data_IF_910789354879
#
_entry.id   IF_910789354879
#
_cell.length_a   1.000
_cell.length_b   1.000
_cell.length_c   1.000
_cell.angle_alpha   90.00
_cell.angle_beta   90.00
_cell.angle_gamma   90.00
#
_symmetry.space_group_name_H-M   'P 1'
#
loop_
_entity.id
_entity.type
_entity.pdbx_description
1 polymer ?
#
# COMPACT_ATOMS: atom_id res chain seq x y z
N UNK A 1 0.81 6.42 -7.34
CA UNK A 1 0.11 4.87 -6.53
C UNK A 1 0.81 3.47 -7.49
N UNK A 2 1.17 2.61 -6.66
CA UNK A 2 1.53 0.97 -7.24
C UNK A 2 0.72 0.21 -6.71
N UNK A 3 0.10 -0.82 -7.00
CA UNK A 3 -0.05 -2.12 -6.94
C UNK A 3 0.61 -3.28 -7.33
N UNK A 4 0.75 -4.27 -6.69
CA UNK A 4 1.75 -5.50 -6.97
C UNK A 4 1.03 -6.48 -6.48
N UNK A 5 0.96 -7.21 -7.43
CA UNK A 5 -0.14 -8.48 -6.93
C UNK A 5 1.08 -9.67 -7.66
N UNK A 6 1.42 -10.65 -6.58
CA UNK A 6 2.02 -11.73 -6.71
C UNK A 6 1.25 -12.26 -7.84
N UNK A 7 2.28 -13.46 -8.69
CA UNK A 7 1.60 -14.61 -9.77
C UNK A 7 1.06 -15.56 -8.92
N UNK A 8 0.00 -16.37 -9.55
CA UNK A 8 -0.82 -17.20 -8.79
C UNK A 8 -0.17 -18.08 -7.84
N UNK A 9 0.62 -18.63 -8.60
CA UNK A 9 1.92 -19.86 -8.03
C UNK A 9 2.44 -19.70 -6.62
N UNK A 10 1.97 -17.70 -6.73
CA UNK A 10 3.03 -17.22 -4.97
C UNK A 10 2.31 -16.67 -4.79
N UNK A 11 1.08 -16.51 -4.60
CA UNK A 11 -0.26 -16.17 -3.42
C UNK A 11 0.16 -16.27 -2.32
N UNK A 12 0.37 -17.57 -1.67
CA UNK A 12 0.55 -18.40 -0.60
C UNK A 12 2.17 -17.76 0.19
N UNK A 13 2.97 -17.61 -0.52
CA UNK A 13 4.39 -16.79 0.01
C UNK A 13 4.25 -15.41 -0.12
N UNK A 14 3.84 -14.14 -1.03
CA UNK A 14 3.80 -13.43 -0.88
C UNK A 14 2.62 -12.57 -1.04
N UNK A 15 2.02 -11.04 -0.01
CA UNK A 15 1.53 -10.57 -0.14
C UNK A 15 1.31 -10.07 -1.59
N UNK A 16 -0.21 -9.43 -2.01
CA UNK A 16 -0.26 -8.37 -2.67
C UNK A 16 0.23 -7.01 -1.16
N UNK A 17 0.03 -6.05 -2.40
CA UNK A 17 0.91 -4.39 -1.67
C UNK A 17 0.31 -3.29 -2.37
N UNK A 18 -0.25 -2.37 -2.29
CA UNK A 18 -1.00 -1.05 -2.27
C UNK A 18 0.09 -0.42 -1.70
N UNK A 19 0.70 0.69 -2.45
CA UNK A 19 2.05 1.32 -2.33
C UNK A 19 1.58 2.88 -2.38
N UNK A 20 1.20 4.20 -1.80
CA UNK A 20 0.82 5.03 -1.91
C UNK A 20 2.11 5.99 -1.56
N UNK A 21 2.52 6.61 -2.19
CA UNK A 21 3.63 7.81 -1.90
C UNK A 21 3.16 9.23 -1.62
N UNK A 22 3.48 9.62 -0.15
CA UNK A 22 3.41 11.92 -0.49
C UNK A 22 4.44 11.97 -0.25
N UNK A 23 4.25 13.35 -0.48
CA UNK A 23 5.53 14.30 0.18
C UNK A 23 5.39 15.57 1.30
N UNK A 24 6.14 15.89 1.88
CA UNK A 24 6.05 16.47 3.10
C UNK A 24 4.61 16.57 4.13
N UNK A 25 3.98 15.68 3.81
CA UNK A 25 2.60 14.96 4.65
C UNK A 25 3.10 14.27 5.97
N UNK A 26 2.27 12.49 5.62
CA UNK A 26 3.03 11.45 6.49
C UNK A 26 2.86 10.36 6.07
N UNK A 27 2.97 9.45 6.52
CA UNK A 27 3.12 7.94 6.05
C UNK A 27 1.42 7.40 6.42
N UNK A 28 0.72 7.88 7.78
CA UNK A 28 -0.66 7.71 8.10
C UNK A 28 -1.81 8.64 7.02
N UNK A 29 -1.16 9.73 6.10
CA UNK A 29 -1.61 10.48 5.46
C UNK A 29 -2.08 9.72 4.15
N UNK A 30 -0.82 9.11 3.65
CA UNK A 30 -0.64 8.43 2.59
C UNK A 30 -1.75 6.81 2.92
N UNK A 31 -1.82 6.16 4.30
CA UNK A 31 -2.37 5.77 4.28
C UNK A 31 -4.12 5.55 4.17
N UNK A 32 -4.06 6.48 4.74
CA UNK A 32 -5.94 7.32 4.93
C UNK A 32 -6.08 7.15 3.50
N UNK A 33 -4.89 8.04 2.93
CA UNK A 33 -5.62 8.17 1.56
C UNK A 33 -6.07 6.39 0.63
N UNK A 34 -5.26 5.74 0.53
CA UNK A 34 -5.60 4.25 0.16
C UNK A 34 -6.32 3.55 0.69
N UNK A 35 -6.76 3.78 1.91
CA UNK A 35 -8.22 3.34 2.93
C UNK A 35 -9.41 4.40 1.91
N UNK A 36 -9.55 5.31 1.36
CA UNK A 36 -10.54 5.74 0.85
C UNK A 36 -10.60 5.68 -0.76
N UNK A 37 -9.75 5.05 -1.50
CA UNK A 37 -9.64 4.89 -2.75
C UNK A 37 -10.45 3.30 -3.35
N UNK A 38 -11.33 3.34 -4.18
CA UNK A 38 -11.53 2.35 -5.41
C UNK A 38 -10.77 1.11 -5.57
N UNK A 39 -10.82 0.28 -5.13
CA UNK A 39 -9.37 -0.79 -5.50
C UNK A 39 -9.80 -1.66 -7.07
N UNK A 40 -9.50 -2.23 -7.96
CA UNK A 40 -10.00 -2.60 -9.42
C UNK A 40 -9.94 -4.12 -9.05
N UNK A 41 -10.70 -4.50 -9.41
CA UNK A 41 -11.93 -6.33 -9.61
C UNK A 41 -10.47 -6.93 -9.08
N UNK A 42 -9.21 -6.99 -10.06
CA UNK A 42 -8.22 -8.18 -9.28
C UNK A 42 -7.93 -7.97 -8.24
N UNK A 43 -7.72 -6.60 -7.13
CA UNK A 43 -7.23 -6.71 -6.10
C UNK A 43 -8.15 -7.33 -5.16
N UNK A 44 -10.04 -6.91 -5.46
CA UNK A 44 -10.61 -7.44 -4.46
C UNK A 44 -11.15 -8.89 -4.59
N UNK A 45 -10.73 -9.31 -5.63
CA UNK A 45 -11.07 -10.76 -5.91
C UNK A 45 -9.52 -11.59 -5.61
N UNK A 46 -8.41 -10.89 -4.87
CA UNK A 46 -7.38 -11.67 -4.32
C UNK A 46 -7.68 -12.17 -3.33
N UNK A 47 -7.22 -13.52 -2.90
CA UNK A 47 -7.35 -14.19 -2.18
C UNK A 47 -6.29 -14.45 -0.96
N UNK A 48 -4.76 -13.81 -1.43
CA UNK A 48 -3.84 -13.78 -0.85
C UNK A 48 -3.92 -12.59 0.70
N UNK A 49 -3.05 -12.58 1.58
CA UNK A 49 -2.83 -11.04 2.40
C UNK A 49 -2.58 -9.86 1.46
N UNK A 50 -3.34 -9.09 1.82
CA UNK A 50 -3.04 -7.75 1.16
C UNK A 50 -2.48 -6.53 2.43
N UNK A 51 -1.20 -5.72 1.79
CA UNK A 51 -1.02 -5.08 3.09
C UNK A 51 -1.14 -3.60 2.07
N UNK A 52 -1.22 -2.57 2.64
CA UNK A 52 -1.03 -0.95 1.97
C UNK A 52 0.34 -0.37 2.72
N UNK A 53 0.94 0.19 2.33
CA UNK A 53 2.25 0.95 2.27
C UNK A 53 1.98 2.51 2.07
N UNK A 54 2.01 2.98 2.91
CA UNK A 54 2.34 4.22 2.87
C UNK A 54 3.58 5.08 3.22
N UNK A 55 4.48 5.88 2.15
CA UNK A 55 5.18 6.35 2.09
C UNK A 55 5.19 7.86 2.20
N UNK A 56 6.17 8.79 2.85
CA UNK A 56 6.41 9.79 3.03
C UNK A 56 7.69 10.37 3.37
N UNK A 57 7.90 11.08 2.07
CA UNK A 57 8.89 11.93 1.84
C UNK A 57 9.47 13.67 2.49
N UNK A 58 10.20 13.86 3.71
CA UNK A 58 10.22 14.98 3.93
C UNK A 58 11.57 15.64 3.31
N UNK A 59 11.00 17.11 2.45
CA UNK A 59 11.85 17.84 1.82
C UNK A 59 12.74 18.24 2.85
N UNK A 60 12.30 18.97 4.29
CA UNK A 60 12.71 19.78 4.74
C UNK A 60 13.97 18.91 5.50
N UNK A 61 13.72 17.76 6.05
CA UNK A 61 14.51 16.72 6.88
C UNK A 61 15.13 15.66 6.22
N UNK A 62 14.83 15.53 5.08
CA UNK A 62 15.33 14.55 4.03
C UNK A 62 15.18 13.14 4.21
N UNK A 63 14.44 12.82 5.29
CA UNK A 63 14.05 11.78 5.69
C UNK A 63 12.56 10.99 5.40
N UNK A 64 12.67 9.71 5.22
CA UNK A 64 11.74 8.93 4.88
C UNK A 64 10.84 8.12 6.00
N UNK A 65 9.23 8.36 5.71
CA UNK A 65 8.73 7.96 6.82
C UNK A 65 7.69 6.50 5.90
N UNK A 66 8.05 5.42 6.84
CA UNK A 66 6.76 4.02 5.64
C UNK A 66 5.73 3.67 7.29
N UNK A 67 4.52 3.22 6.63
CA UNK A 67 3.86 2.85 7.45
C UNK A 67 2.95 1.57 6.91
N UNK A 68 2.82 0.47 7.13
CA UNK A 68 2.07 -0.71 6.85
C UNK A 68 1.19 -1.14 7.65
N UNK A 69 -0.22 -1.76 6.96
CA UNK A 69 -1.40 -1.80 7.60
C UNK A 69 -1.41 -3.00 6.72
N UNK A 70 -2.42 -3.87 7.12
CA UNK A 70 -2.80 -4.73 6.71
C UNK A 70 -4.52 -4.82 6.21
N UNK A 71 -4.56 -4.99 5.17
CA UNK A 71 -5.98 -4.63 4.53
C UNK A 71 -6.57 -5.80 4.83
N UNK A 72 -7.90 -5.60 5.12
CA UNK A 72 -9.28 -5.66 5.36
C UNK A 72 -10.23 -5.85 4.51
N UNK A 73 -10.42 -6.98 3.90
CA UNK A 73 -11.47 -6.97 2.74
C UNK A 73 -13.07 -7.43 3.12
#
# INVERSE_FOLDING_TARGET
>A
DFVFLPKPEYIQQYPAMVVELKWNKSAQTALNQIADKKYPESLRQYTGEVLLVGINYDKKSKKHECGIESYEK
#
